data_IF_233405388557
#
_entry.id   IF_233405388557
#
_cell.length_a   1.000
_cell.length_b   1.000
_cell.length_c   1.000
_cell.angle_alpha   90.00
_cell.angle_beta   90.00
_cell.angle_gamma   90.00
#
_symmetry.space_group_name_H-M   'P 1'
#
loop_
_entity.id
_entity.type
_entity.pdbx_description
1 polymer ?
#
# COMPACT_ATOMS: atom_id res chain seq x y z
N UNK A 1 -10.18 -7.01 -35.77
CA UNK A 1 -10.82 -7.50 -34.53
C UNK A 1 -10.42 -6.93 -33.40
N UNK A 2 -11.54 -6.24 -32.81
CA UNK A 2 -11.14 -5.26 -31.63
C UNK A 2 -11.82 -6.00 -30.53
N UNK A 3 -10.79 -6.01 -29.31
CA UNK A 3 -10.71 -7.09 -28.24
C UNK A 3 -10.76 -5.68 -27.07
N UNK A 4 -11.72 -6.01 -26.87
CA UNK A 4 -11.74 -5.05 -25.64
C UNK A 4 -11.32 -5.39 -23.98
N UNK A 5 -10.31 -4.78 -23.25
CA UNK A 5 -9.57 -5.31 -22.10
C UNK A 5 -9.58 -4.31 -21.08
N UNK A 6 -9.89 -4.79 -19.37
CA UNK A 6 -10.35 -3.39 -17.91
C UNK A 6 -8.77 -2.53 -18.05
N UNK A 7 -7.91 -2.77 -18.16
CA UNK A 7 -6.60 -1.94 -18.28
C UNK A 7 -5.25 -2.44 -18.80
N UNK A 8 -4.57 -1.06 -19.11
CA UNK A 8 -3.50 -0.68 -20.29
C UNK A 8 -2.47 -2.01 -19.73
N UNK A 9 -2.21 -2.27 -18.49
CA UNK A 9 -1.55 -3.95 -17.94
C UNK A 9 -1.79 -4.71 -18.63
N UNK A 10 -3.26 -5.31 -18.53
CA UNK A 10 -3.65 -6.15 -18.92
C UNK A 10 -3.27 -6.15 -20.76
N UNK A 11 -3.59 -5.45 -21.12
CA UNK A 11 -3.39 -5.62 -22.81
C UNK A 11 -1.86 -5.31 -23.07
N UNK A 12 -1.30 -4.56 -22.34
CA UNK A 12 0.11 -4.86 -22.53
C UNK A 12 0.85 -6.15 -22.60
N UNK A 13 0.23 -7.09 -21.52
CA UNK A 13 0.77 -8.04 -21.18
C UNK A 13 0.20 -9.21 -21.95
N UNK A 14 -0.97 -9.23 -22.86
CA UNK A 14 -1.72 -9.82 -23.48
C UNK A 14 -0.72 -9.76 -25.12
N UNK A 15 -0.50 -8.48 -25.24
CA UNK A 15 0.06 -8.02 -26.45
C UNK A 15 1.53 -8.38 -26.84
N UNK A 16 2.48 -8.97 -25.52
CA UNK A 16 3.98 -9.18 -25.58
C UNK A 16 3.84 -10.66 -25.40
N UNK A 17 2.99 -11.42 -25.16
CA UNK A 17 3.05 -12.93 -24.52
C UNK A 17 2.05 -13.79 -25.43
N UNK A 18 1.00 -13.07 -25.93
CA UNK A 18 -0.31 -13.89 -26.65
C UNK A 18 -0.78 -13.32 -27.85
N UNK A 19 -0.43 -12.13 -28.33
CA UNK A 19 -1.23 -11.32 -29.61
C UNK A 19 -1.16 -12.27 -30.87
N UNK A 20 0.31 -12.94 -31.27
CA UNK A 20 0.77 -13.74 -32.25
C UNK A 20 -0.56 -15.24 -32.54
N UNK A 21 -0.53 -15.45 -30.88
CA UNK A 21 -0.84 -16.95 -30.96
C UNK A 21 -2.59 -16.72 -30.97
N UNK A 22 -3.11 -15.41 -30.49
CA UNK A 22 -4.53 -15.63 -30.72
C UNK A 22 -5.00 -14.90 -32.01
N UNK A 23 -4.16 -14.11 -32.63
CA UNK A 23 -4.09 -14.05 -34.51
C UNK A 23 -4.04 -15.65 -35.10
N UNK A 24 -3.37 -16.33 -34.68
CA UNK A 24 -3.31 -17.34 -35.12
C UNK A 24 -3.78 -18.58 -35.32
N UNK A 25 -4.98 -18.68 -33.88
CA UNK A 25 -6.20 -18.83 -33.75
C UNK A 25 -7.21 -18.63 -34.40
N UNK A 26 -7.55 -17.53 -34.55
CA UNK A 26 -8.27 -16.60 -34.77
C UNK A 26 -8.11 -17.02 -36.63
N UNK A 27 -7.18 -16.36 -37.37
CA UNK A 27 -6.61 -16.79 -38.89
C UNK A 27 -7.45 -18.60 -39.15
N UNK A 28 -7.30 -19.34 -38.23
CA UNK A 28 -7.61 -20.62 -38.58
C UNK A 28 -9.50 -20.84 -39.02
N UNK A 29 -9.79 -19.78 -38.25
CA UNK A 29 -11.88 -19.61 -38.76
C UNK A 29 -12.19 -18.77 -39.64
N UNK A 30 -11.43 -17.66 -39.77
CA UNK A 30 -11.46 -16.50 -40.69
C UNK A 30 -9.94 -15.81 -40.98
N UNK A 31 -9.71 -16.12 -42.52
CA UNK A 31 -8.51 -16.04 -42.90
C UNK A 31 -8.36 -14.38 -43.50
N UNK A 32 -9.59 -13.77 -43.10
CA UNK A 32 -9.88 -12.49 -43.88
C UNK A 32 -8.84 -11.34 -42.71
N UNK A 33 -8.35 -11.99 -41.51
CA UNK A 33 -8.28 -11.12 -40.39
C UNK A 33 -6.57 -11.13 -40.04
N UNK A 34 -6.15 -9.74 -40.48
CA UNK A 34 -5.17 -9.24 -40.24
C UNK A 34 -4.25 -8.64 -39.10
N UNK A 35 -4.96 -7.93 -38.81
CA UNK A 35 -4.42 -6.95 -37.28
C UNK A 35 -5.74 -7.16 -36.04
N UNK A 36 -5.14 -7.41 -34.88
CA UNK A 36 -6.33 -7.32 -33.58
C UNK A 36 -5.73 -6.44 -32.82
N UNK A 37 -6.73 -5.80 -32.65
CA UNK A 37 -6.95 -3.83 -32.04
C UNK A 37 -7.46 -4.26 -30.32
N UNK A 38 -6.24 -3.38 -29.41
CA UNK A 38 -7.08 -3.92 -27.87
C UNK A 38 -7.68 -2.19 -27.61
N UNK A 39 -8.70 -2.37 -27.00
CA UNK A 39 -9.14 -1.13 -26.55
C UNK A 39 -9.24 -1.21 -25.05
N UNK A 40 -9.35 -0.03 -23.83
CA UNK A 40 -9.06 -0.12 -22.99
C UNK A 40 -10.32 0.50 -22.45
N UNK A 41 -11.70 -1.15 -21.65
CA UNK A 41 -12.81 0.21 -21.26
C UNK A 41 -12.40 1.20 -20.41
N UNK A 42 -12.99 2.26 -20.76
CA UNK A 42 -12.63 3.22 -19.63
C UNK A 42 -14.42 3.17 -18.75
N UNK A 43 -14.28 2.72 -17.69
CA UNK A 43 -15.57 2.77 -16.93
C UNK A 43 -15.59 4.36 -16.52
N UNK A 44 -16.50 5.14 -17.37
CA UNK A 44 -16.37 6.68 -17.13
C UNK A 44 -18.10 6.41 -17.48
N UNK A 45 -19.27 6.60 -16.29
CA UNK A 45 -20.57 6.91 -16.28
C UNK A 45 -20.42 8.48 -16.84
N UNK A 46 -21.45 8.30 -17.62
CA UNK A 46 -22.29 9.52 -18.78
C UNK A 46 -22.38 11.10 -17.98
N UNK A 47 -21.46 11.50 -17.97
CA UNK A 47 -22.39 13.26 -17.60
C UNK A 47 -21.82 13.51 -18.55
N UNK A 48 -22.56 14.07 -19.94
CA UNK A 48 -22.71 15.17 -21.16
C UNK A 48 -22.62 16.90 -20.25
N UNK A 49 -21.61 17.27 -20.80
CA UNK A 49 -21.54 18.39 -20.87
C UNK A 49 -20.44 19.48 -21.57
N UNK A 50 -20.28 19.75 -22.83
CA UNK A 50 -19.50 20.71 -23.47
C UNK A 50 -18.81 21.72 -23.31
N UNK A 51 -17.00 21.60 -23.20
CA UNK A 51 -16.42 22.69 -23.33
C UNK A 51 -15.38 22.81 -24.35
N UNK A 52 -15.16 23.45 -25.62
CA UNK A 52 -14.13 23.28 -25.96
C UNK A 52 -13.34 23.97 -25.32
N UNK A 53 -12.11 23.80 -25.49
CA UNK A 53 -11.14 25.13 -25.16
C UNK A 53 -9.50 23.61 -25.25
N UNK A 54 -8.63 24.39 -26.29
CA UNK A 54 -7.09 24.18 -26.59
C UNK A 54 -6.11 23.24 -26.50
N UNK A 55 -6.32 21.71 -27.10
CA UNK A 55 -4.96 20.97 -27.06
C UNK A 55 -3.61 21.66 -27.02
N UNK A 56 -3.56 21.64 -25.56
CA UNK A 56 -1.94 21.55 -25.44
C UNK A 56 -1.76 19.81 -25.13
N UNK A 57 -0.95 19.55 -26.09
CA UNK A 57 -0.05 18.41 -26.12
C UNK A 57 0.25 17.85 -24.61
N UNK A 58 -0.25 17.51 -23.79
CA UNK A 58 0.31 16.88 -22.09
C UNK A 58 1.19 15.90 -22.90
N UNK A 59 2.20 15.62 -22.33
CA UNK A 59 3.24 14.85 -22.97
C UNK A 59 2.83 13.83 -22.07
N UNK A 60 2.85 12.31 -22.96
CA UNK A 60 2.61 10.75 -22.45
C UNK A 60 2.98 10.49 -20.96
N UNK A 61 4.15 10.91 -20.55
CA UNK A 61 4.45 10.57 -18.93
C UNK A 61 3.51 11.76 -17.83
N UNK A 62 3.41 12.83 -17.98
CA UNK A 62 2.61 13.65 -17.25
C UNK A 62 1.39 13.01 -17.37
N UNK A 63 0.38 12.76 -18.43
CA UNK A 63 -0.87 12.28 -18.20
C UNK A 63 -0.33 10.55 -17.53
N UNK A 64 0.44 9.91 -17.87
CA UNK A 64 0.96 8.38 -16.99
C UNK A 64 0.97 8.88 -15.21
N UNK A 65 2.33 9.81 -15.04
CA UNK A 65 2.14 10.16 -13.29
C UNK A 65 0.43 10.73 -12.51
N UNK A 66 -0.24 11.49 -13.66
CA UNK A 66 -1.00 11.88 -12.78
C UNK A 66 -2.46 11.00 -12.87
N UNK A 67 -2.30 9.75 -13.70
CA UNK A 67 -3.28 8.80 -13.09
C UNK A 67 -2.58 7.82 -12.37
N UNK A 68 -1.29 8.06 -11.62
CA UNK A 68 -1.23 7.62 -10.75
C UNK A 68 -1.23 7.98 -8.92
N UNK A 69 -1.46 9.20 -9.01
CA UNK A 69 -1.62 10.09 -8.23
C UNK A 69 -3.06 10.31 -7.21
N UNK A 70 -3.36 8.54 -7.40
CA UNK A 70 -4.92 7.98 -6.72
C UNK A 70 -4.72 7.95 -5.29
N UNK A 71 -5.31 8.77 -4.20
CA UNK A 71 -5.39 8.41 -3.17
C UNK A 71 -6.55 7.76 -2.94
N UNK A 72 -6.34 6.23 -1.63
CA UNK A 72 -7.64 6.35 -1.75
C UNK A 72 -8.68 6.88 -1.37
N UNK A 73 -9.82 7.01 -1.30
CA UNK A 73 -10.56 7.89 -0.61
C UNK A 73 -11.49 7.39 0.67
N UNK A 74 -10.47 6.33 0.93
CA UNK A 74 -11.31 5.45 1.92
C UNK A 74 -10.20 5.32 3.43
N UNK A 75 -8.89 6.28 2.92
CA UNK A 75 -7.62 6.12 3.89
C UNK A 75 -7.30 7.61 4.27
N UNK A 76 -8.68 8.07 5.46
CA UNK A 76 -8.60 9.68 6.03
C UNK A 76 -8.12 9.09 7.02
N UNK A 77 -7.53 10.70 8.02
CA UNK A 77 -7.71 11.11 8.90
C UNK A 77 -9.03 10.47 9.59
N UNK A 78 -10.34 10.73 9.85
CA UNK A 78 -11.48 10.77 10.15
C UNK A 78 -11.37 9.53 10.57
N UNK A 79 -11.09 8.10 9.57
CA UNK A 79 -11.45 6.72 10.08
C UNK A 79 -10.04 5.99 10.50
N UNK A 80 -8.81 6.66 10.82
CA UNK A 80 -7.98 6.14 11.31
C UNK A 80 -7.98 6.17 12.77
N UNK A 81 -7.91 5.26 13.37
CA UNK A 81 -8.29 4.57 14.90
C UNK A 81 -7.34 4.82 15.66
N UNK A 82 -6.96 6.38 16.23
CA UNK A 82 -5.78 6.51 16.61
C UNK A 82 -6.11 5.78 18.27
N UNK A 83 -4.79 5.38 18.43
CA UNK A 83 -4.70 4.63 20.12
C UNK A 83 -3.48 4.65 20.88
N UNK A 84 -2.96 3.97 21.68
CA UNK A 84 -1.57 4.40 22.53
C UNK A 84 -0.18 4.10 21.52
N UNK A 85 -0.45 2.61 20.62
CA UNK A 85 1.04 2.63 19.63
C UNK A 85 0.67 3.43 18.77
N UNK A 86 -0.13 4.07 18.18
CA UNK A 86 -0.37 4.78 16.63
C UNK A 86 -0.18 6.58 16.74
N UNK A 87 -0.59 7.09 18.47
CA UNK A 87 -0.84 7.72 18.48
C UNK A 87 0.33 9.41 18.07
N UNK A 88 0.96 9.06 18.56
CA UNK A 88 2.83 9.49 18.30
C UNK A 88 2.97 9.93 16.61
N UNK A 89 2.78 9.21 16.04
CA UNK A 89 2.53 9.15 14.11
C UNK A 89 1.59 9.94 13.63
N UNK A 90 0.22 9.57 14.55
CA UNK A 90 -1.02 10.47 14.02
C UNK A 90 -1.04 11.86 14.39
N UNK A 91 -0.08 12.00 15.42
CA UNK A 91 -0.08 13.46 15.44
C UNK A 91 0.79 14.51 14.79
N UNK A 92 2.12 13.50 14.51
CA UNK A 92 2.92 14.22 13.54
C UNK A 92 2.44 14.53 12.34
N UNK A 93 1.62 12.98 11.62
CA UNK A 93 1.32 13.48 9.97
C UNK A 93 0.18 14.49 9.96
N UNK A 94 -0.73 14.81 11.31
CA UNK A 94 -1.38 15.98 11.56
C UNK A 94 -0.64 17.12 11.30
N UNK A 95 0.23 17.28 11.93
CA UNK A 95 0.96 18.41 12.21
C UNK A 95 2.01 18.52 10.99
N UNK A 96 2.12 17.90 10.29
CA UNK A 96 2.98 18.26 8.90
C UNK A 96 1.38 18.76 7.62
N UNK A 97 0.43 18.59 7.97
CA UNK A 97 -0.72 19.13 7.40
C UNK A 97 -0.58 20.98 7.49
N UNK A 98 -0.82 20.44 9.06
CA UNK A 98 -1.02 22.58 9.09
C UNK A 98 0.22 23.30 9.02
N UNK A 99 1.53 22.79 9.08
CA UNK A 99 3.11 23.44 9.19
C UNK A 99 3.73 22.56 8.81
N UNK A 100 4.00 23.05 7.14
CA UNK A 100 5.11 22.44 6.47
C UNK A 100 6.17 22.05 7.20
N UNK A 101 7.26 21.45 6.80
CA UNK A 101 8.91 21.53 7.49
C UNK A 101 9.14 21.89 8.51
N UNK A 102 7.40 21.73 9.38
CA UNK A 102 8.16 21.43 10.65
C UNK A 102 8.95 20.08 11.14
N UNK A 103 8.73 19.04 10.23
CA UNK A 103 9.15 17.64 10.65
C UNK A 103 9.72 17.00 9.58
N UNK A 104 10.90 17.29 8.63
CA UNK A 104 11.37 17.79 7.74
C UNK A 104 12.60 17.04 7.53
N UNK A 105 12.92 15.63 6.99
CA UNK A 105 11.57 14.74 6.13
C UNK A 105 10.95 14.05 7.86
N UNK A 106 9.56 13.79 7.61
CA UNK A 106 9.19 12.50 8.31
C UNK A 106 8.90 11.67 8.30
N UNK A 107 9.88 10.36 9.07
CA UNK A 107 9.51 9.10 8.35
C UNK A 107 9.35 8.07 9.75
N UNK A 108 7.97 7.57 8.90
CA UNK A 108 7.21 6.32 9.62
C UNK A 108 7.37 4.98 9.09
N UNK A 109 7.87 4.49 10.24
CA UNK A 109 8.03 3.25 10.00
C UNK A 109 7.53 2.00 10.82
N UNK A 110 7.29 1.00 10.52
CA UNK A 110 6.43 -0.26 11.17
C UNK A 110 6.18 -1.69 10.42
N UNK A 111 6.03 -2.79 11.20
CA UNK A 111 5.53 -4.16 10.35
C UNK A 111 5.03 -3.87 9.37
N UNK A 112 4.94 -4.82 8.70
CA UNK A 112 3.72 -4.64 7.37
C UNK A 112 2.05 -4.61 8.07
N UNK A 113 1.61 -3.80 7.59
CA UNK A 113 0.09 -4.09 7.44
C UNK A 113 -0.24 -2.90 9.25
N UNK A 114 0.62 -2.39 9.38
CA UNK A 114 0.47 -1.27 10.64
C UNK A 114 -0.32 -0.07 10.94
N UNK A 115 -0.27 -0.11 9.39
CA UNK A 115 -1.64 1.78 8.83
C UNK A 115 -0.60 2.67 8.61
N UNK A 116 1.03 2.43 8.23
CA UNK A 116 1.66 3.20 7.26
C UNK A 116 0.92 4.15 5.97
N UNK A 117 0.95 3.36 4.92
CA UNK A 117 0.02 3.87 3.62
C UNK A 117 -1.17 4.78 4.51
N UNK A 118 -1.73 4.05 5.06
CA UNK A 118 -2.86 4.77 5.35
C UNK A 118 -2.99 6.55 6.30
N UNK A 119 -2.06 7.09 6.97
CA UNK A 119 -1.49 7.77 7.57
C UNK A 119 -0.76 8.84 6.10
N UNK A 120 -0.49 8.34 5.65
CA UNK A 120 0.64 8.63 4.21
C UNK A 120 -0.89 9.05 3.08
N UNK A 121 -1.58 8.41 3.56
CA UNK A 121 -2.86 8.71 2.37
C UNK A 121 -3.79 9.68 3.13
N UNK A 122 -3.60 9.73 4.10
CA UNK A 122 -4.32 11.17 4.93
C UNK A 122 -3.80 12.31 5.17
N UNK A 123 -2.49 12.29 4.37
CA UNK A 123 -1.69 13.48 4.32
C UNK A 123 -2.04 13.90 3.26
N UNK A 124 -1.71 13.47 2.06
CA UNK A 124 -2.33 13.47 0.90
C UNK A 124 -3.44 14.01 0.66
N UNK A 125 -4.53 13.68 1.08
CA UNK A 125 -6.12 13.61 1.28
C UNK A 125 -6.47 15.08 1.69
N UNK A 126 -5.72 15.53 2.83
CA UNK A 126 -5.72 16.51 4.06
C UNK A 126 -5.59 17.20 2.97
N UNK A 127 -4.37 17.78 2.53
CA UNK A 127 -2.98 19.35 1.82
C UNK A 127 -4.06 18.91 0.28
N UNK A 128 -4.28 18.11 -0.19
CA UNK A 128 -4.18 17.84 -1.65
C UNK A 128 -5.06 19.50 -2.42
N UNK A 129 -6.09 19.72 -2.13
CA UNK A 129 -6.93 20.71 -2.79
C UNK A 129 -5.90 22.09 -2.82
N UNK A 130 -4.88 22.23 -1.87
CA UNK A 130 -4.17 23.34 -1.28
C UNK A 130 -2.79 23.57 -2.16
N UNK A 131 -2.09 22.36 -2.10
CA UNK A 131 -1.05 22.19 -2.55
C UNK A 131 -0.48 21.16 -3.50
N UNK A 132 0.65 20.89 -3.95
CA UNK A 132 0.46 20.08 -4.87
C UNK A 132 1.62 18.55 -4.45
N UNK A 133 0.60 17.89 -3.96
CA UNK A 133 1.27 16.44 -3.27
C UNK A 133 1.23 15.43 -4.46
N UNK A 134 2.83 15.30 -4.35
CA UNK A 134 3.47 13.68 -4.84
C UNK A 134 3.25 12.59 -4.00
N UNK A 135 2.33 11.81 -4.28
CA UNK A 135 2.30 9.96 -3.50
C UNK A 135 2.62 9.46 -4.14
N UNK A 136 3.51 8.84 -4.36
CA UNK A 136 3.81 7.32 -5.09
C UNK A 136 5.12 6.19 -3.95
N UNK A 137 4.61 5.18 -4.21
CA UNK A 137 5.39 3.91 -3.62
C UNK A 137 7.36 3.86 -4.53
N UNK A 138 7.93 3.22 -3.86
CA UNK A 138 9.56 3.30 -4.46
C UNK A 138 9.21 2.42 -5.35
N UNK A 139 9.00 1.02 -5.80
CA UNK A 139 8.43 0.69 -6.46
C UNK A 139 8.10 1.00 -8.32
N UNK A 140 7.04 2.22 -7.80
CA UNK A 140 6.59 3.27 -9.01
C UNK A 140 8.01 3.83 -9.03
N UNK A 141 8.19 4.96 -8.34
CA UNK A 141 9.25 5.94 -8.42
C UNK A 141 10.53 4.98 -9.42
N UNK A 142 11.00 4.01 -8.64
CA UNK A 142 12.00 3.50 -9.22
C UNK A 142 11.57 2.92 -11.26
N UNK A 143 10.34 2.81 -11.15
CA UNK A 143 9.43 2.14 -12.41
C UNK A 143 9.27 3.50 -13.33
N UNK A 144 9.14 4.50 -13.09
CA UNK A 144 9.27 5.80 -13.80
C UNK A 144 11.04 5.90 -14.04
N UNK A 145 11.56 6.09 -13.18
CA UNK A 145 13.03 6.26 -13.15
C UNK A 145 13.89 5.75 -14.56
N UNK A 146 13.56 4.34 -14.53
CA UNK A 146 13.89 3.30 -15.33
C UNK A 146 13.34 3.81 -16.92
N UNK A 147 11.87 3.91 -17.24
CA UNK A 147 11.17 4.34 -17.91
C UNK A 147 11.35 5.34 -18.67
N UNK A 148 12.27 6.55 -17.89
CA UNK A 148 12.55 7.87 -18.29
C UNK A 148 13.69 7.97 -18.73
N UNK A 149 14.78 7.19 -18.15
CA UNK A 149 15.96 6.67 -18.74
C UNK A 149 15.66 6.33 -20.87
N UNK A 150 15.26 5.05 -20.68
CA UNK A 150 15.20 4.57 -21.59
C UNK A 150 14.10 5.10 -23.07
N UNK A 151 13.79 6.34 -22.58
CA UNK A 151 12.69 7.44 -23.12
C UNK A 151 13.79 8.97 -23.52
N UNK A 152 14.47 8.74 -23.19
CA UNK A 152 15.41 9.66 -23.35
C UNK A 152 14.33 11.24 -21.89
N UNK A 153 13.85 10.84 -21.33
CA UNK A 153 13.23 11.84 -20.94
C UNK A 153 13.12 12.26 -18.91
N UNK A 154 14.79 12.37 -18.73
CA UNK A 154 15.20 12.48 -17.68
C UNK A 154 14.88 13.69 -16.97
N UNK A 155 14.98 14.48 -18.13
CA UNK A 155 14.76 16.04 -17.53
C UNK A 155 13.18 16.18 -16.85
N UNK A 156 11.86 15.78 -17.70
CA UNK A 156 10.99 15.75 -17.48
C UNK A 156 10.52 15.10 -16.14
N UNK A 157 11.11 13.89 -15.81
CA UNK A 157 11.14 13.02 -14.41
C UNK A 157 11.71 14.11 -13.02
N UNK A 158 12.88 14.88 -13.65
CA UNK A 158 13.13 15.58 -12.07
C UNK A 158 12.38 16.79 -12.07
N UNK A 159 12.26 17.46 -13.28
CA UNK A 159 11.08 18.42 -12.95
C UNK A 159 9.78 18.13 -12.34
N UNK A 160 9.30 16.93 -12.87
CA UNK A 160 7.98 16.49 -12.42
C UNK A 160 8.34 16.67 -10.80
N UNK A 161 8.75 15.36 -10.00
CA UNK A 161 9.30 14.81 -8.97
C UNK A 161 9.48 16.23 -7.96
N UNK A 162 10.85 16.80 -8.33
CA UNK A 162 11.65 18.06 -7.95
C UNK A 162 10.16 19.17 -7.82
N UNK A 163 9.27 19.37 -8.56
CA UNK A 163 8.02 19.84 -8.74
C UNK A 163 7.69 20.56 -7.16
N UNK A 164 7.06 19.36 -6.86
CA UNK A 164 5.98 18.88 -5.46
C UNK A 164 6.20 19.48 -4.29
N UNK A 165 5.09 20.47 -3.90
CA UNK A 165 5.53 20.83 -2.32
C UNK A 165 5.47 19.84 -0.92
N UNK A 166 4.56 18.82 -1.98
CA UNK A 166 4.92 17.81 -0.89
C UNK A 166 4.88 16.47 -1.40
N UNK A 167 6.13 15.92 -0.95
CA UNK A 167 6.78 14.34 -1.46
C UNK A 167 6.53 13.35 -0.69
N UNK A 168 5.33 12.50 -0.86
CA UNK A 168 5.17 11.12 0.08
C UNK A 168 5.61 10.47 -0.45
N UNK A 169 6.62 9.37 -0.14
CA UNK A 169 7.45 8.19 -0.98
C UNK A 169 7.09 6.73 0.19
N UNK A 170 5.94 5.88 -0.47
CA UNK A 170 5.73 4.21 0.54
C UNK A 170 6.55 3.96 0.32
N UNK A 171 6.83 2.76 1.29
CA UNK A 171 7.76 1.59 1.50
C UNK A 171 9.21 1.60 0.77
N UNK A 172 10.19 2.60 1.58
CA UNK A 172 11.77 3.24 0.76
C UNK A 172 12.61 1.47 0.47
N UNK A 173 12.12 1.01 1.57
CA UNK A 173 13.05 -0.01 1.35
C UNK A 173 13.62 -0.81 0.01
N UNK A 174 12.32 -0.71 -1.08
CA UNK A 174 12.20 -1.20 -2.01
C UNK A 174 13.41 -0.28 -3.02
N UNK A 175 14.40 0.36 -2.32
CA UNK A 175 15.57 0.52 -3.26
C UNK A 175 16.69 -0.17 -2.87
N UNK A 176 16.63 -0.84 -1.77
CA UNK A 176 17.39 -1.62 -1.15
C UNK A 176 18.56 -2.38 -2.59
N UNK A 177 19.62 -2.04 -2.26
CA UNK A 177 21.13 -2.78 -3.38
C UNK A 177 20.45 -1.95 -5.02
N UNK A 178 20.25 -1.22 -5.51
CA UNK A 178 19.90 -0.59 -6.51
C UNK A 178 20.25 1.22 -6.62
N UNK A 179 21.76 1.36 -7.00
CA UNK A 179 22.31 2.37 -6.68
C UNK A 179 22.33 3.56 -7.60
N UNK A 180 21.70 3.23 -9.04
CA UNK A 180 21.18 4.60 -9.64
C UNK A 180 20.05 5.07 -9.37
N UNK A 181 19.64 4.39 -8.65
CA UNK A 181 17.70 5.08 -8.20
C UNK A 181 18.00 5.54 -7.02
N UNK A 182 18.75 5.08 -5.72
CA UNK A 182 19.22 5.72 -4.73
C UNK A 182 20.32 7.02 -4.97
N UNK A 183 20.87 6.95 -5.95
CA UNK A 183 21.66 8.49 -6.30
C UNK A 183 20.21 9.15 -6.75
N UNK A 184 19.42 9.05 -8.07
CA UNK A 184 19.00 9.77 -8.60
C UNK A 184 17.33 10.36 -7.16
N UNK A 185 17.39 9.18 -6.25
CA UNK A 185 16.51 9.97 -5.09
C UNK A 185 17.19 10.47 -4.12
N UNK A 186 18.69 10.19 -3.98
CA UNK A 186 18.91 11.46 -3.04
C UNK A 186 19.16 12.95 -3.50
N UNK A 187 19.47 12.90 -5.11
CA UNK A 187 19.39 14.27 -5.85
C UNK A 187 18.00 14.91 -5.74
N UNK A 188 16.97 13.93 -5.71
CA UNK A 188 15.55 14.28 -5.76
C UNK A 188 14.86 14.83 -4.56
N UNK A 189 15.71 14.07 -3.16
CA UNK A 189 15.09 14.59 -1.65
C UNK A 189 16.35 16.11 -1.79
N UNK A 190 17.57 16.12 -2.04
CA UNK A 190 18.04 17.80 -1.49
C UNK A 190 17.44 18.45 -2.20
N UNK A 191 16.97 18.23 -3.78
CA UNK A 191 16.13 19.66 -4.08
C UNK A 191 15.14 19.56 -3.63
N UNK A 192 14.14 18.52 -2.97
CA UNK A 192 12.94 18.87 -2.69
C UNK A 192 13.04 19.69 -1.35
N UNK A 193 14.26 19.32 -0.21
CA UNK A 193 15.09 20.26 0.99
C UNK A 193 15.26 21.22 0.53
N UNK A 194 15.90 21.62 -0.51
CA UNK A 194 16.49 23.15 -0.82
C UNK A 194 14.89 23.93 -1.16
N UNK A 195 14.00 23.09 -1.51
CA UNK A 195 12.71 24.15 -2.37
C UNK A 195 12.34 24.58 -0.66
N UNK A 196 12.40 23.85 0.11
CA UNK A 196 11.41 23.71 1.86
C UNK A 196 10.29 23.12 1.19
N UNK A 197 10.02 21.76 0.52
CA UNK A 197 9.12 20.96 0.12
C UNK A 197 9.50 20.24 1.25
N UNK A 198 8.16 19.58 1.64
CA UNK A 198 8.15 18.86 2.74
C UNK A 198 7.99 17.07 2.33
N UNK A 199 9.06 16.73 2.90
CA UNK A 199 9.20 14.78 2.48
C UNK A 199 8.60 14.35 3.43
N UNK A 200 7.71 13.50 3.04
CA UNK A 200 6.73 12.14 3.66
C UNK A 200 7.64 10.82 3.64
N UNK A 201 7.99 9.48 4.62
CA UNK A 201 8.69 8.08 3.50
C UNK A 201 8.26 7.31 4.69
N UNK A 202 7.53 6.65 4.03
CA UNK A 202 7.43 5.35 4.76
C UNK A 202 8.54 4.06 4.81
N UNK A 203 8.44 3.52 5.93
CA UNK A 203 9.32 2.71 5.68
C UNK A 203 9.09 0.97 6.26
N UNK A 204 9.18 -0.15 6.66
CA UNK A 204 9.23 -1.47 7.19
C UNK A 204 10.10 -1.48 8.35
N UNK A 205 11.04 -0.45 8.32
CA UNK A 205 12.27 -0.53 9.54
C UNK A 205 12.74 0.35 9.53
N UNK A 206 13.59 0.78 10.64
CA UNK A 206 13.91 2.22 10.98
C UNK A 206 15.22 2.62 10.03
N UNK A 207 16.08 4.24 9.70
CA UNK A 207 16.82 3.71 8.69
C UNK A 207 17.81 3.82 8.67
N UNK A 208 18.46 3.29 10.23
CA UNK A 208 19.53 2.68 10.42
C UNK A 208 19.85 1.52 10.03
N UNK A 209 18.62 0.46 10.29
CA UNK A 209 18.55 -0.85 9.98
C UNK A 209 18.00 -1.45 8.03
N UNK A 210 18.01 -0.26 7.26
CA UNK A 210 17.88 -0.20 5.83
C UNK A 210 19.50 -0.73 4.93
N UNK A 211 19.29 -2.33 5.11
CA UNK A 211 20.75 -2.67 4.60
C UNK A 211 20.42 -2.10 3.42
N UNK A 212 22.03 -2.00 2.37
CA UNK A 212 22.23 -1.89 0.83
C UNK A 212 21.93 -0.83 0.52
N UNK A 213 21.23 0.65 1.73
CA UNK A 213 21.12 1.83 1.65
C UNK A 213 22.02 2.67 2.00
N UNK A 214 22.71 3.77 0.85
CA UNK A 214 23.98 4.27 1.08
C UNK A 214 23.72 5.46 2.18
N UNK A 215 25.36 5.49 3.38
CA UNK A 215 24.71 6.18 4.36
C UNK A 215 24.65 7.60 4.62
N UNK A 216 24.89 8.49 3.26
CA UNK A 216 24.35 9.45 3.15
C UNK A 216 23.06 9.69 3.05
N UNK A 217 22.47 8.67 2.28
CA UNK A 217 21.03 9.02 2.42
C UNK A 217 20.17 8.43 3.98
N UNK A 218 20.51 7.53 4.43
CA UNK A 218 20.49 7.10 5.70
C UNK A 218 20.07 8.16 7.17
N UNK A 219 21.32 8.93 6.71
CA UNK A 219 21.79 9.84 7.50
C UNK A 219 20.36 11.11 7.47
N UNK A 220 20.34 11.14 5.86
CA UNK A 220 19.03 12.49 5.14
C UNK A 220 17.56 12.00 5.76
N UNK A 221 17.58 10.45 5.59
CA UNK A 221 16.18 10.47 6.03
C UNK A 221 15.76 10.23 7.62
N UNK A 222 17.03 10.25 8.51
CA UNK A 222 16.97 10.08 9.94
C UNK A 222 17.25 11.91 10.42
N UNK A 223 17.48 12.47 9.17
CA UNK A 223 17.65 13.66 10.00
C UNK A 223 16.46 14.94 10.19
N UNK A 224 15.30 14.15 10.28
CA UNK A 224 14.27 14.85 10.56
C UNK A 224 13.49 14.15 11.82
N UNK A 225 12.04 14.07 11.71
CA UNK A 225 11.08 13.21 12.71
C UNK A 225 11.25 11.65 12.64
N UNK A 226 11.39 10.88 13.16
CA UNK A 226 11.95 9.34 12.92
C UNK A 226 10.84 8.61 13.82
N UNK A 227 9.62 8.02 13.52
CA UNK A 227 8.35 7.46 14.27
C UNK A 227 8.32 6.63 13.95
N UNK A 228 7.92 5.01 15.07
CA UNK A 228 7.18 4.28 14.46
C UNK A 228 6.01 3.56 15.43
N UNK A 229 5.58 2.97 14.24
CA UNK A 229 3.82 2.29 14.92
C UNK A 229 4.20 1.34 15.47
N UNK A 230 4.13 0.84 16.67
CA UNK A 230 3.80 -0.09 17.31
C UNK A 230 2.46 -0.86 17.11
N UNK A 231 2.75 -2.58 17.47
CA UNK A 231 1.37 -3.43 17.31
C UNK A 231 0.29 -2.69 18.20
N UNK A 232 -0.79 -2.49 17.80
CA UNK A 232 -2.11 -2.34 18.59
C UNK A 232 -2.39 -3.27 19.77
N UNK A 233 -2.80 -2.59 20.69
CA UNK A 233 -3.10 -3.63 22.11
C UNK A 233 -4.61 -4.07 21.54
N UNK A 234 -4.88 -5.18 22.78
CA UNK A 234 -6.42 -6.05 22.04
C UNK A 234 -7.21 -4.56 22.12
N UNK A 235 -7.39 -3.86 22.79
CA UNK A 235 -8.58 -2.33 22.76
C UNK A 235 -8.78 -1.97 21.60
N UNK A 236 -7.79 -1.25 21.06
CA UNK A 236 -7.19 -0.60 20.10
C UNK A 236 -8.26 -1.87 18.49
N UNK A 237 -7.30 -3.33 18.53
CA UNK A 237 -7.89 -4.10 17.75
C UNK A 237 -9.24 -3.99 17.87
N UNK A 238 -10.00 -4.29 18.44
CA UNK A 238 -11.20 -3.87 18.75
C UNK A 238 -11.94 -3.19 18.14
N UNK A 239 -11.26 -1.83 18.17
CA UNK A 239 -12.14 -0.54 18.09
C UNK A 239 -11.69 -0.80 16.52
N UNK A 240 -10.34 -1.27 15.81
CA UNK A 240 -10.45 -1.05 14.53
C UNK A 240 -11.05 -1.97 13.48
N UNK A 241 -11.62 -3.16 13.90
CA UNK A 241 -12.27 -4.35 13.63
C UNK A 241 -13.92 -4.22 13.54
N UNK A 242 -14.48 -3.08 14.67
CA UNK A 242 -15.67 -2.47 14.96
C UNK A 242 -15.90 -1.67 13.38
N UNK A 243 -15.02 -0.33 13.43
CA UNK A 243 -15.02 0.68 12.96
C UNK A 243 -15.02 -0.14 11.27
N UNK A 244 -14.28 -0.69 11.00
CA UNK A 244 -14.38 -1.46 9.67
C UNK A 244 -15.49 -2.44 8.78
N UNK A 245 -15.96 -3.11 10.31
CA UNK A 245 -17.24 -3.89 10.22
C UNK A 245 -18.39 -2.56 9.74
N UNK A 246 -18.54 -1.67 10.55
CA UNK A 246 -19.69 -0.42 10.10
C UNK A 246 -19.15 -0.01 8.77
N UNK A 247 -18.15 0.65 8.49
CA UNK A 247 -17.63 0.78 6.83
C UNK A 247 -17.71 -0.24 5.83
N UNK A 248 -17.97 -1.73 6.13
CA UNK A 248 -18.36 -2.40 5.47
C UNK A 248 -20.15 -2.51 4.92
N UNK A 249 -20.53 -2.33 6.61
CA UNK A 249 -21.95 -2.43 6.45
C UNK A 249 -22.88 -1.35 5.94
N UNK A 250 -22.38 -0.05 5.94
CA UNK A 250 -22.88 0.88 5.07
C UNK A 250 -22.38 0.94 3.71
N UNK A 251 -21.44 0.30 3.47
CA UNK A 251 -21.20 0.68 1.66
C UNK A 251 -22.26 -0.35 1.20
N UNK A 252 -22.30 -1.67 1.58
CA UNK A 252 -22.84 -3.22 0.99
C UNK A 252 -24.45 -2.70 1.45
N UNK A 253 -24.98 -2.16 2.34
CA UNK A 253 -26.07 -2.40 3.02
C UNK A 253 -26.94 -3.66 3.54
N UNK A 254 -25.52 -4.32 4.37
CA UNK A 254 -25.45 -5.24 4.60
C UNK A 254 -26.77 -5.29 6.48
N UNK A 255 -27.73 -6.49 6.73
CA UNK A 255 -28.77 -6.50 7.62
C UNK A 255 -28.14 -7.50 8.66
N UNK A 256 -26.94 -8.17 8.76
CA UNK A 256 -26.28 -8.90 9.73
C UNK A 256 -25.01 -8.11 10.54
N UNK A 257 -25.94 -8.04 12.11
CA UNK A 257 -24.51 -8.02 13.43
C UNK A 257 -23.74 -8.62 13.78
N UNK A 258 -22.46 -8.73 14.25
CA UNK A 258 -21.79 -9.51 14.71
C UNK A 258 -21.25 -8.91 16.21
N UNK A 259 -21.33 -10.41 17.16
CA UNK A 259 -21.16 -10.21 18.51
C UNK A 259 -19.91 -9.65 18.92
N UNK A 260 -20.34 -8.65 19.99
CA UNK A 260 -18.85 -8.31 20.72
C UNK A 260 -17.79 -9.56 21.07
N UNK A 261 -18.07 -10.76 21.30
CA UNK A 261 -17.25 -12.02 21.46
C UNK A 261 -16.60 -12.40 19.72
N UNK A 262 -17.28 -11.85 19.03
CA UNK A 262 -16.42 -12.22 17.88
C UNK A 262 -15.35 -11.40 17.41
N UNK A 263 -15.90 -10.17 18.03
CA UNK A 263 -14.42 -9.31 17.31
C UNK A 263 -13.66 -9.45 18.55
N UNK A 264 -14.00 -10.04 19.97
CA UNK A 264 -13.05 -10.06 20.75
C UNK A 264 -12.37 -11.68 20.24
N UNK A 265 -12.58 -12.18 20.01
CA UNK A 265 -12.06 -13.60 19.35
C UNK A 265 -10.66 -13.26 18.13
N UNK A 266 -11.70 -12.34 17.25
CA UNK A 266 -10.44 -12.35 16.05
C UNK A 266 -9.90 -10.83 16.37
N UNK A 267 -9.54 -10.49 17.26
CA UNK A 267 -8.25 -9.39 17.46
C UNK A 267 -7.91 -10.51 19.00
N UNK A 268 -8.14 -11.58 19.61
CA UNK A 268 -7.27 -12.16 20.71
C UNK A 268 -6.33 -13.00 19.48
N UNK A 269 -7.39 -13.96 18.55
CA UNK A 269 -6.22 -14.98 17.85
C UNK A 269 -5.23 -14.52 16.56
N UNK A 270 -5.76 -13.13 16.25
CA UNK A 270 -5.09 -12.73 14.82
C UNK A 270 -4.37 -11.55 15.12
N UNK A 271 -3.02 -11.82 15.73
CA UNK A 271 -2.13 -11.23 15.83
C UNK A 271 -1.11 -9.99 15.28
N UNK A 272 -1.07 -10.93 14.29
CA UNK A 272 0.44 -10.86 12.80
C UNK A 272 -0.21 -9.22 12.55
N UNK A 273 -0.85 -8.89 11.83
CA UNK A 273 -1.06 -7.42 11.80
C UNK A 273 -2.67 -6.87 11.39
N UNK A 274 -2.58 -5.50 10.85
CA UNK A 274 -4.15 -5.26 11.08
C UNK A 274 -4.95 -5.68 9.65
N UNK A 275 -4.21 -5.78 8.62
CA UNK A 275 -4.31 -6.26 7.20
C UNK A 275 -4.32 -7.46 7.40
N UNK A 276 -4.07 -8.28 8.29
CA UNK A 276 -4.58 -10.11 8.39
C UNK A 276 -5.74 -9.87 8.91
N UNK A 277 -5.79 -8.88 9.81
CA UNK A 277 -7.16 -9.03 11.08
C UNK A 277 -8.02 -8.43 10.25
N UNK A 278 -8.03 -7.42 9.43
CA UNK A 278 -8.98 -7.12 8.26
C UNK A 278 -9.53 -7.92 7.64
N UNK A 279 -8.66 -8.86 6.59
CA UNK A 279 -9.12 -10.37 6.02
C UNK A 279 -9.64 -10.89 6.98
N UNK A 280 -9.54 -11.72 8.29
CA UNK A 280 -10.13 -11.88 8.69
C UNK A 280 -11.56 -12.16 8.90
N UNK A 281 -11.54 -10.45 9.20
CA UNK A 281 -13.10 -10.01 8.99
C UNK A 281 -13.74 -10.19 8.22
N UNK A 282 -13.21 -9.97 7.16
CA UNK A 282 -14.09 -10.38 5.13
C UNK A 282 -14.43 -11.59 4.95
N UNK A 283 -13.76 -12.68 5.87
CA UNK A 283 -13.82 -13.84 6.19
C UNK A 283 -15.19 -14.42 6.69
N UNK A 284 -14.75 -13.85 7.84
CA UNK A 284 -16.25 -14.18 8.44
C UNK A 284 -17.47 -13.24 7.90
N UNK A 285 -17.56 -12.10 7.71
CA UNK A 285 -18.71 -11.30 6.84
C UNK A 285 -19.35 -12.56 5.43
N UNK A 286 -18.22 -12.65 5.21
CA UNK A 286 -18.73 -13.82 3.62
C UNK A 286 -19.07 -15.07 3.61
N UNK A 287 -18.78 -15.50 5.21
CA UNK A 287 -19.59 -16.88 5.61
C UNK A 287 -21.09 -15.78 6.45
N UNK A 288 -20.95 -15.21 6.86
CA UNK A 288 -22.51 -14.49 6.87
C UNK A 288 -23.39 -14.00 6.34
N UNK A 289 -22.86 -13.88 4.97
CA UNK A 289 -23.77 -13.43 3.80
C UNK A 289 -24.20 -14.97 3.42
N UNK A 290 -22.92 -15.66 2.78
CA UNK A 290 -23.56 -17.39 2.31
C UNK A 290 -24.59 -17.42 3.10
N UNK A 291 -24.51 -17.53 4.55
CA UNK A 291 -25.11 -18.48 5.20
C UNK A 291 -26.59 -17.37 6.11
N UNK A 292 -26.64 -16.43 5.69
CA UNK A 292 -27.66 -15.23 6.35
C UNK A 292 -27.67 -15.19 7.81
N UNK A 293 -26.53 -15.49 8.32
CA UNK A 293 -26.60 -15.49 9.82
C UNK A 293 -25.23 -14.81 9.82
N UNK A 294 -25.24 -14.64 11.98
CA UNK A 294 -24.08 -14.03 12.30
C UNK A 294 -23.04 -15.66 12.53
N UNK A 295 -22.37 -15.82 12.47
CA UNK A 295 -21.53 -17.22 12.88
C UNK A 295 -21.21 -17.08 14.45
N UNK A 296 -21.14 -18.19 15.00
CA UNK A 296 -20.46 -18.18 16.31
C UNK A 296 -19.02 -18.71 16.41
N UNK A 297 -18.42 -18.47 17.63
CA UNK A 297 -17.06 -18.82 17.82
C UNK A 297 -16.73 -19.63 17.01
N UNK A 298 -17.23 -21.13 17.42
CA UNK A 298 -16.78 -22.61 17.18
C UNK A 298 -17.05 -22.52 15.29
N UNK A 299 -17.82 -21.86 14.69
CA UNK A 299 -17.69 -21.53 13.23
C UNK A 299 -16.19 -20.56 12.79
N UNK A 300 -16.70 -19.48 13.42
CA UNK A 300 -14.92 -18.62 13.25
C UNK A 300 -14.16 -19.62 13.35
N UNK A 301 -13.66 -20.24 14.44
CA UNK A 301 -12.21 -20.63 14.33
C UNK A 301 -12.63 -22.05 13.39
N UNK A 302 -13.57 -22.65 12.78
CA UNK A 302 -13.54 -22.91 11.57
C UNK A 302 -12.84 -22.29 10.14
N UNK A 303 -13.80 -21.31 10.06
CA UNK A 303 -13.59 -20.29 8.88
C UNK A 303 -11.97 -20.02 9.14
N UNK A 304 -11.64 -19.72 10.32
CA UNK A 304 -10.10 -18.97 10.35
C UNK A 304 -9.09 -20.04 10.60
N UNK A 305 -9.35 -21.22 10.29
CA UNK A 305 -7.82 -22.17 11.05
C UNK A 305 -6.89 -21.63 10.30
N UNK A 306 -6.63 -21.18 8.82
CA UNK A 306 -5.38 -21.20 8.22
C UNK A 306 -4.55 -19.45 8.71
N UNK A 307 -5.54 -19.08 8.98
CA UNK A 307 -5.06 -17.46 9.64
C UNK A 307 -4.57 -17.96 11.18
N UNK A 308 -5.30 -18.84 11.92
CA UNK A 308 -4.67 -18.90 13.44
C UNK A 308 -3.57 -19.49 13.52
N UNK A 309 -3.73 -20.95 12.47
CA UNK A 309 -2.13 -21.41 12.31
C UNK A 309 -0.97 -20.51 11.94
N UNK A 310 -1.17 -19.62 10.95
CA UNK A 310 -0.08 -19.00 10.62
C UNK A 310 0.54 -18.26 11.49
N UNK A 311 -0.59 -17.49 12.25
CA UNK A 311 -0.11 -16.50 13.85
C UNK A 311 0.23 -17.46 14.81
N UNK A 312 0.13 -18.84 15.00
CA UNK A 312 0.77 -19.45 15.37
C UNK A 312 2.09 -20.32 15.58
N UNK A 313 2.50 -19.74 14.41
CA UNK A 313 3.86 -20.49 13.80
C UNK A 313 5.28 -19.12 14.12
N UNK A 314 4.90 -18.35 15.15
CA UNK A 314 6.34 -17.45 15.63
C UNK A 314 6.97 -18.64 16.06
N UNK A 315 8.27 -19.27 15.93
CA UNK A 315 9.16 -20.07 16.68
C UNK A 315 9.42 -19.08 18.03
N UNK A 316 9.00 -19.39 18.97
CA UNK A 316 9.90 -19.19 20.09
C UNK A 316 11.12 -20.16 20.37
N UNK A 317 11.74 -19.81 21.33
CA UNK A 317 12.62 -20.55 21.89
C UNK A 317 12.36 -21.63 22.50
N UNK A 318 11.32 -21.88 23.38
CA UNK A 318 10.58 -23.09 24.08
C UNK A 318 10.17 -23.97 22.59
N UNK A 319 9.91 -23.88 21.56
CA UNK A 319 9.45 -24.57 19.98
C UNK A 319 10.52 -25.12 19.82
N UNK A 320 11.81 -24.10 19.48
CA UNK A 320 12.51 -24.72 19.13
C UNK A 320 13.64 -25.67 20.11
N UNK A 321 13.67 -25.49 21.08
CA UNK A 321 13.78 -26.67 22.40
C UNK A 321 13.27 -27.42 22.16
N UNK A 322 11.74 -27.92 22.02
CA UNK A 322 10.91 -28.85 21.58
C UNK A 322 11.56 -29.72 20.67
N UNK A 323 11.46 -29.08 19.32
CA UNK A 323 12.02 -29.46 17.92
C UNK A 323 12.99 -29.95 18.37
N UNK A 324 14.22 -29.46 19.00
CA UNK A 324 15.69 -29.83 19.05
C UNK A 324 15.86 -31.19 20.27
N UNK A 325 15.24 -31.28 20.86
CA UNK A 325 15.01 -32.20 22.38
C UNK A 325 14.40 -33.10 21.19
N UNK A 326 13.19 -33.26 20.44
CA UNK A 326 12.60 -34.25 20.19
C UNK A 326 13.31 -34.75 18.87
N UNK A 327 14.37 -34.06 18.32
CA UNK A 327 14.70 -34.51 17.04
C UNK A 327 15.99 -35.80 17.20
N UNK A 328 16.55 -34.85 18.73
CA UNK A 328 17.45 -35.91 19.33
C UNK A 328 17.26 -36.94 20.30
N UNK A 329 15.94 -36.75 20.49
CA UNK A 329 15.51 -37.85 21.75
C UNK A 329 16.19 -37.47 23.11
N UNK A 330 16.51 -36.05 23.19
CA UNK A 330 16.66 -35.20 24.60
C UNK A 330 15.61 -34.97 25.43
N UNK A 331 15.28 -34.94 26.91
CA UNK A 331 14.99 -34.22 27.80
C UNK A 331 15.13 -32.21 27.79
N UNK A 332 14.37 -32.06 27.86
CA UNK A 332 14.61 -30.24 27.45
C UNK A 332 15.60 -29.65 28.50
N UNK A 333 15.60 -30.44 29.71
CA UNK A 333 16.71 -29.91 30.84
C UNK A 333 18.21 -30.25 30.52
N UNK A 334 18.10 -31.73 29.54
CA UNK A 334 19.47 -31.95 29.14
C UNK A 334 19.95 -30.61 27.79
N UNK A 335 19.31 -29.86 27.35
CA UNK A 335 19.52 -28.82 26.10
C UNK A 335 20.11 -27.57 26.84
N UNK A 336 19.79 -27.48 28.28
CA UNK A 336 20.10 -26.00 29.27
C UNK A 336 21.43 -26.16 30.25
#
# INVERSE_FOLDING_TARGET
>A
IVLSVPTRFVRDWIVSRYADKILDIIKTYKKSIERLEFLIEDNQEKNNQSFLSKKNKVTSLENSLLNYNRFSQNNRFDNFIVGESNELAYTAARKVCVQSAHYNPLFIYSSVGMGKTHLLNAIGLEVGDSKQVMFISAERFMYHFVRSIKNNEMVKFKDFFRGANIFIIDDIQFVNGKEAMQEEFFHTFNALIEKGSQIVISSDRPPSNLDKIQERIKSRMGGGLVIDIQPPDLDLRIKILKSKFEEIKTNFNENYDLTEEVFRFLATEVKSSIREMVGALNRVLAFSKINTKSPNIYECKKILKDFINSSNKSINVESIQNLVAAHFNLNIQELL
#
